data_IF_365989597246
#
_entry.id   IF_365989597246
#
_cell.length_a   1.000
_cell.length_b   1.000
_cell.length_c   1.000
_cell.angle_alpha   90.00
_cell.angle_beta   90.00
_cell.angle_gamma   90.00
#
_symmetry.space_group_name_H-M   'P 1'
#
loop_
_entity.id
_entity.type
_entity.pdbx_description
1 polymer ?
#
# COMPACT_ATOMS: atom_id res chain seq x y z
N UNK A 1 -2.13 -2.26 -9.83
CA UNK A 1 -1.28 -1.74 -8.66
C UNK A 1 -0.81 -2.36 -7.69
N UNK A 2 0.02 -2.54 -7.18
CA UNK A 2 0.59 -3.71 -5.98
C UNK A 2 1.19 -2.80 -5.10
N UNK A 3 0.75 -2.52 -3.78
CA UNK A 3 1.72 -2.21 -2.83
C UNK A 3 2.63 -2.88 -2.02
N UNK A 4 3.66 -2.50 -1.92
CA UNK A 4 4.87 -3.40 -0.51
C UNK A 4 4.75 -2.37 0.41
N UNK A 5 5.05 -3.17 1.42
CA UNK A 5 4.86 -2.61 3.02
C UNK A 5 6.36 -3.10 3.56
N UNK A 6 6.68 -2.35 4.56
CA UNK A 6 8.32 -2.13 5.16
C UNK A 6 8.04 -2.87 6.15
N UNK A 7 7.29 -3.61 6.62
CA UNK A 7 7.41 -4.57 7.86
C UNK A 7 7.27 -5.73 7.86
N UNK A 8 6.25 -5.88 6.73
CA UNK A 8 6.23 -7.70 6.18
C UNK A 8 6.39 -7.29 4.79
N UNK A 9 7.54 -8.22 3.68
CA UNK A 9 7.00 -8.09 2.68
C UNK A 9 5.85 -9.14 1.64
N UNK A 10 4.42 -8.47 2.70
CA UNK A 10 3.81 -8.59 2.03
C UNK A 10 3.41 -7.44 0.94
N UNK A 11 3.18 -8.42 -0.53
CA UNK A 11 2.53 -7.58 -1.94
C UNK A 11 1.00 -7.87 -1.69
N UNK A 12 0.31 -6.54 -1.66
CA UNK A 12 -0.88 -7.13 -1.52
C UNK A 12 -1.59 -6.27 -2.66
N UNK A 13 -2.68 -6.95 -3.49
CA UNK A 13 -3.08 -6.29 -4.78
C UNK A 13 -4.02 -5.33 -4.57
N UNK A 14 -4.42 -4.27 -5.05
CA UNK A 14 -5.29 -3.33 -5.41
C UNK A 14 -6.61 -3.80 -5.89
N UNK A 15 -7.64 -3.66 -5.66
CA UNK A 15 -8.62 -3.30 -6.85
C UNK A 15 -8.97 -1.44 -7.05
N UNK A 16 -9.43 -1.87 -8.63
CA UNK A 16 -9.49 -0.87 -9.12
C UNK A 16 -11.25 -0.30 -9.57
N UNK A 17 -11.86 0.77 -8.90
CA UNK A 17 -13.24 0.62 -8.88
C UNK A 17 -13.83 1.42 -10.15
N UNK A 18 -13.45 1.68 -11.53
CA UNK A 18 -13.11 2.95 -12.70
C UNK A 18 -12.49 4.34 -11.67
N UNK A 19 -12.56 4.89 -13.19
CA UNK A 19 -11.57 6.33 -12.83
C UNK A 19 -10.40 5.94 -12.61
N UNK A 20 -9.42 5.25 -12.13
CA UNK A 20 -8.26 4.59 -12.41
C UNK A 20 -8.03 5.08 -10.66
N UNK A 21 -9.32 4.40 -9.77
CA UNK A 21 -8.84 4.74 -8.21
C UNK A 21 -8.48 3.39 -8.09
N UNK A 22 -7.52 3.10 -7.44
CA UNK A 22 -7.32 1.80 -6.87
C UNK A 22 -7.29 1.99 -5.20
N UNK A 23 -8.17 0.69 -5.08
CA UNK A 23 -8.04 0.36 -3.50
C UNK A 23 -7.70 -0.84 -2.63
N UNK A 24 -7.14 -0.76 -1.50
CA UNK A 24 -5.96 -2.00 -0.59
C UNK A 24 -6.24 -1.69 -0.04
N UNK A 25 -7.01 -2.98 0.86
CA UNK A 25 -7.45 -3.16 2.12
C UNK A 25 -6.43 -3.82 3.01
N UNK A 26 -5.80 -2.72 3.92
CA UNK A 26 -4.77 -3.55 4.90
C UNK A 26 -5.63 -3.83 5.92
N UNK A 27 -5.54 -5.02 6.64
CA UNK A 27 -5.59 -5.39 8.07
C UNK A 27 -5.17 -4.45 8.80
N UNK A 28 -5.53 -3.24 9.00
CA UNK A 28 -5.43 -2.50 10.27
C UNK A 28 -6.25 -2.50 11.18
N UNK A 29 -7.47 -3.37 11.58
CA UNK A 29 -7.69 -3.68 12.85
C UNK A 29 -6.47 -4.85 13.69
N UNK A 30 -5.87 -5.65 13.51
CA UNK A 30 -4.49 -5.70 13.94
C UNK A 30 -3.37 -5.07 14.55
N UNK A 31 -4.07 -3.83 13.98
CA UNK A 31 -2.58 -2.65 13.86
C UNK A 31 -2.66 -1.62 15.03
N UNK A 32 -1.84 -1.90 16.49
CA UNK A 32 -1.87 -1.02 17.58
C UNK A 32 -2.41 0.58 17.28
N UNK A 33 -2.89 1.14 17.92
CA UNK A 33 -3.09 2.88 17.91
C UNK A 33 -1.26 3.26 17.98
N UNK A 34 -0.83 4.41 16.99
CA UNK A 34 0.58 4.61 17.01
C UNK A 34 0.99 4.11 15.72
N UNK A 35 1.05 3.07 15.23
CA UNK A 35 1.65 2.55 14.52
C UNK A 35 1.81 3.31 13.14
N UNK A 36 2.91 3.07 12.21
CA UNK A 36 2.94 3.63 11.07
C UNK A 36 3.00 2.98 10.05
N UNK A 37 2.60 2.70 9.17
CA UNK A 37 2.29 1.74 7.81
C UNK A 37 3.47 2.46 6.94
N UNK A 38 4.09 1.88 6.21
CA UNK A 38 5.09 2.59 5.17
C UNK A 38 4.61 1.55 3.93
N UNK A 39 4.44 2.22 2.89
CA UNK A 39 4.15 1.53 1.39
C UNK A 39 4.72 2.25 0.34
N UNK A 40 4.85 1.60 -0.82
CA UNK A 40 5.46 2.19 -2.06
C UNK A 40 4.30 1.43 -2.89
N UNK A 41 4.09 2.23 -4.38
CA UNK A 41 3.29 1.83 -5.58
C UNK A 41 3.93 1.00 -6.10
N UNK A 42 3.77 -0.08 -7.14
CA UNK A 42 4.12 -0.96 -8.28
C UNK A 42 3.12 -0.42 -9.77
N UNK A 43 3.89 0.43 -10.44
CA UNK A 43 3.45 0.38 -11.56
C UNK A 43 3.51 -0.72 -12.86
N UNK A 44 2.58 -1.32 -13.01
CA UNK A 44 2.49 -2.67 -13.64
C UNK A 44 2.42 -2.65 -15.10
N UNK A 45 2.50 -1.25 -15.80
CA UNK A 45 2.27 -1.00 -16.65
C UNK A 45 3.86 -0.95 -16.87
N UNK A 46 4.69 -0.52 -15.98
CA UNK A 46 6.22 0.13 -16.76
C UNK A 46 6.93 -0.97 -16.04
N UNK A 47 6.46 -1.73 -15.54
CA UNK A 47 7.10 -3.08 -14.25
C UNK A 47 8.11 -1.94 -13.79
N UNK A 48 8.03 -0.94 -13.10
CA UNK A 48 8.44 -0.30 -12.06
C UNK A 48 7.83 0.36 -10.61
N UNK A 49 8.47 0.65 -9.45
CA UNK A 49 8.52 0.99 -8.25
C UNK A 49 7.99 2.56 -8.38
N UNK A 50 7.45 3.47 -7.90
CA UNK A 50 7.29 4.55 -7.72
C UNK A 50 8.62 4.98 -7.47
N UNK A 51 9.67 4.84 -6.43
CA UNK A 51 10.78 5.68 -5.97
C UNK A 51 10.67 5.85 -5.04
N UNK A 52 9.17 6.25 -4.39
CA UNK A 52 9.13 6.42 -3.40
C UNK A 52 8.00 5.79 -2.23
N UNK A 53 8.72 6.28 -1.06
CA UNK A 53 7.82 5.57 0.40
C UNK A 53 6.71 6.80 0.54
N UNK A 54 5.63 6.22 1.05
CA UNK A 54 4.49 6.85 1.80
C UNK A 54 4.48 5.97 3.47
N UNK A 55 3.99 7.13 4.18
CA UNK A 55 3.99 6.37 5.62
C UNK A 55 2.46 7.65 5.83
N UNK A 56 1.54 6.94 6.21
CA UNK A 56 0.53 6.81 7.06
C UNK A 56 0.12 6.47 8.50
N UNK A 57 -0.14 7.06 9.56
CA UNK A 57 -0.14 6.46 11.19
C UNK A 57 -1.40 6.36 11.38
N UNK A 58 -1.69 5.53 12.09
CA UNK A 58 -2.83 4.79 12.74
C UNK A 58 -2.87 5.86 13.97
N UNK A 59 -3.93 6.32 14.29
CA UNK A 59 -4.13 7.40 15.50
C UNK A 59 -6.05 7.06 15.91
#
# INVERSE_FOLDING_TARGET
MELRTGAIAATVPGQESGLNLWFVDFATAELPVGSVISFTCFWKRDQRWEGRNWQVSVL
#
